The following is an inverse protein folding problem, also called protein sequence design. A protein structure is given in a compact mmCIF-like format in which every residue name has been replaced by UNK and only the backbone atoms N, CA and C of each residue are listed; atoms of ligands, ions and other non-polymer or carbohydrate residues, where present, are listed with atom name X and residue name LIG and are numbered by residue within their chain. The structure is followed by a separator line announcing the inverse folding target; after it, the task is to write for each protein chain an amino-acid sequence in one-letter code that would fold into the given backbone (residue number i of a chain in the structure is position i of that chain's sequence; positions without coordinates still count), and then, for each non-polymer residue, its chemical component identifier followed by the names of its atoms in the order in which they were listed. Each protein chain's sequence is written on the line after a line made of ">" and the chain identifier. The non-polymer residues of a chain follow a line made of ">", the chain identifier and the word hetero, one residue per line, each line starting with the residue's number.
data_IF_662289468653
#
_entry.id   IF_662289468653
#
_cell.length_a   1.000
_cell.length_b   1.000
_cell.length_c   1.000
_cell.angle_alpha   90.00
_cell.angle_beta   90.00
_cell.angle_gamma   90.00
#
_symmetry.space_group_name_H-M   'P 1'
#
loop_
_entity.id
_entity.type
_entity.pdbx_description
1 polymer ?
#
# COMPACT_ATOMS: atom_id res chain seq x y z
N UNK A 1 -1.75 -14.01 11.50
CA UNK A 1 -1.39 -12.90 11.20
C UNK A 1 -2.07 -12.57 10.12
N UNK A 2 -2.22 -10.85 9.83
CA UNK A 2 -2.83 -10.52 8.59
C UNK A 2 -2.45 -10.73 7.20
N UNK A 3 -1.17 -11.00 6.84
CA UNK A 3 -0.39 -11.15 6.01
C UNK A 3 -0.61 -12.75 5.29
N UNK A 4 -0.54 -13.68 6.28
CA UNK A 4 -0.68 -15.00 5.93
C UNK A 4 -2.30 -15.62 6.45
N UNK A 5 -3.00 -15.26 6.62
CA UNK A 5 -4.45 -15.50 7.02
C UNK A 5 -5.74 -14.56 6.34
N UNK A 6 -4.99 -13.60 5.35
CA UNK A 6 -5.93 -13.34 4.50
C UNK A 6 -5.41 -13.07 3.18
N UNK A 7 -6.53 -12.57 1.89
CA UNK A 7 -5.96 -12.29 0.92
C UNK A 7 -4.28 -11.28 0.43
N UNK A 8 -4.18 -10.45 1.41
CA UNK A 8 -3.19 -9.59 1.41
C UNK A 8 -1.56 -10.08 0.83
N UNK A 9 -1.42 -11.17 0.87
CA UNK A 9 -0.20 -12.16 0.52
C UNK A 9 -0.39 -11.66 -1.25
N UNK A 10 -1.60 -12.69 -1.13
CA UNK A 10 -1.72 -13.04 -2.33
C UNK A 10 -1.77 -12.20 -3.76
N UNK A 11 -2.61 -10.88 -2.99
CA UNK A 11 -2.74 -9.21 -3.55
C UNK A 11 -1.52 -8.73 -3.92
N UNK A 12 -0.12 -8.92 -2.78
CA UNK A 12 1.06 -8.29 -3.21
C UNK A 12 1.79 -9.06 -4.10
N UNK A 13 2.17 -10.74 -3.79
CA UNK A 13 2.76 -11.26 -4.69
C UNK A 13 2.55 -11.72 -6.11
N UNK A 14 1.19 -12.28 -5.83
CA UNK A 14 0.47 -12.80 -7.63
C UNK A 14 -0.34 -11.80 -8.76
N UNK A 15 -1.30 -10.79 -7.60
CA UNK A 15 -2.91 -10.68 -8.41
C UNK A 15 -2.33 -8.99 -8.78
N UNK A 16 -1.12 -8.58 -8.03
CA UNK A 16 -0.59 -7.25 -8.58
C UNK A 16 -1.08 -7.09 -10.32
N UNK A 17 -0.07 -7.47 -11.09
CA UNK A 17 -0.79 -7.65 -12.26
C UNK A 17 -1.62 -8.15 -12.83
N UNK A 18 -3.01 -8.36 -12.86
CA UNK A 18 -4.09 -8.48 -12.97
C UNK A 18 -4.63 -7.55 -14.11
N UNK A 19 -4.45 -6.49 -13.59
CA UNK A 19 -5.04 -5.62 -14.81
C UNK A 19 -3.80 -5.08 -15.76
N UNK A 20 -2.87 -5.28 -15.50
CA UNK A 20 -1.78 -5.29 -17.20
C UNK A 20 -1.68 -6.49 -17.89
N UNK A 21 -2.43 -7.39 -17.68
CA UNK A 21 -2.65 -8.57 -18.56
C UNK A 21 -3.67 -8.25 -19.56
N UNK A 22 -3.31 -7.73 -20.75
CA UNK A 22 -4.36 -7.27 -22.26
C UNK A 22 -4.65 -8.85 -22.72
N UNK A 23 -6.04 -8.85 -23.07
CA UNK A 23 -6.65 -10.42 -23.56
C UNK A 23 -6.02 -11.52 -24.56
N UNK A 24 -4.55 -10.56 -25.04
CA UNK A 24 -3.84 -10.82 -26.13
C UNK A 24 -2.31 -11.55 -25.63
N UNK A 25 -2.00 -11.39 -24.29
CA UNK A 25 -0.52 -11.44 -23.80
C UNK A 25 -0.30 -12.85 -23.12
N UNK A 26 0.21 -13.43 -23.65
CA UNK A 26 1.18 -15.30 -23.05
C UNK A 26 0.85 -14.87 -21.02
N UNK A 27 0.57 -16.23 -20.85
CA UNK A 27 0.45 -16.14 -19.67
C UNK A 27 1.85 -15.90 -18.97
N UNK A 28 2.33 -14.93 -17.96
CA UNK A 28 3.55 -14.96 -17.99
C UNK A 28 3.87 -16.14 -16.74
N UNK A 29 5.22 -16.55 -16.92
CA UNK A 29 5.36 -17.68 -16.58
C UNK A 29 5.97 -17.33 -14.46
N UNK A 30 5.64 -17.95 -13.49
CA UNK A 30 5.77 -18.09 -11.91
C UNK A 30 6.97 -16.89 -11.69
N UNK A 31 8.24 -17.36 -12.68
CA UNK A 31 9.52 -16.71 -12.53
C UNK A 31 9.50 -15.45 -12.85
N UNK A 32 8.50 -14.89 -13.99
CA UNK A 32 8.43 -13.46 -14.71
C UNK A 32 7.56 -12.62 -13.62
N UNK A 33 6.27 -13.56 -12.91
CA UNK A 33 5.78 -12.66 -11.46
C UNK A 33 6.22 -12.13 -10.50
N UNK A 34 7.39 -13.58 -9.94
CA UNK A 34 8.19 -12.88 -9.10
C UNK A 34 9.18 -12.01 -8.91
N UNK A 35 9.58 -11.90 -10.15
CA UNK A 35 10.22 -10.26 -10.85
C UNK A 35 10.17 -9.23 -10.97
N UNK A 36 8.64 -9.28 -11.59
CA UNK A 36 8.00 -8.13 -11.65
C UNK A 36 7.69 -7.65 -10.12
N UNK A 37 7.32 -8.46 -9.43
CA UNK A 37 6.75 -8.09 -7.68
C UNK A 37 8.12 -7.54 -6.92
N UNK A 38 9.39 -8.01 -7.68
CA UNK A 38 10.30 -7.43 -6.83
C UNK A 38 10.43 -6.36 -7.24
N UNK A 39 10.66 -6.14 -8.31
CA UNK A 39 10.94 -4.94 -9.41
C UNK A 39 9.42 -3.55 -8.75
N UNK A 40 8.89 -4.02 -8.83
CA UNK A 40 7.61 -3.08 -8.45
C UNK A 40 7.93 -2.71 -6.58
N UNK A 41 7.93 -3.68 -5.72
CA UNK A 41 8.43 -3.52 -4.25
C UNK A 41 9.29 -2.87 -3.80
N UNK A 42 9.97 -3.15 -4.72
CA UNK A 42 11.91 -2.84 -4.65
C UNK A 42 12.79 -3.64 -3.39
N UNK A 43 12.25 -5.05 -3.41
CA UNK A 43 12.90 -6.18 -3.01
C UNK A 43 12.08 -6.72 -3.23
N UNK A 44 11.63 -7.96 -2.58
CA UNK A 44 11.19 -9.61 -2.10
C UNK A 44 10.13 -9.37 -0.85
N UNK A 45 9.07 -9.32 -1.06
CA UNK A 45 7.85 -8.94 -0.12
C UNK A 45 8.44 -10.46 0.99
N UNK A 46 8.62 -9.76 2.43
CA UNK A 46 8.50 -10.53 3.31
C UNK A 46 7.17 -10.62 3.93
N UNK A 47 6.64 -9.58 4.18
CA UNK A 47 5.27 -9.46 4.97
C UNK A 47 4.97 -8.10 5.33
N UNK A 48 3.92 -7.75 5.91
CA UNK A 48 3.04 -6.15 6.60
C UNK A 48 4.17 -5.80 7.64
N UNK A 49 4.55 -5.16 7.69
CA UNK A 49 4.84 -4.51 9.24
C UNK A 49 3.73 -4.51 10.50
N UNK A 50 4.34 -4.94 11.87
CA UNK A 50 3.96 -5.89 12.71
C UNK A 50 3.49 -4.46 13.04
N UNK A 51 3.72 -2.76 13.32
CA UNK A 51 2.75 -2.25 13.87
C UNK A 51 1.79 -1.70 12.88
N UNK A 52 0.71 -1.68 13.06
CA UNK A 52 -0.76 -1.95 12.58
C UNK A 52 -1.07 -0.56 13.02
N UNK A 53 -1.92 0.02 12.66
CA UNK A 53 -2.40 1.52 12.86
C UNK A 53 -3.55 1.45 12.55
N UNK A 54 -4.63 1.83 13.13
CA UNK A 54 -6.06 2.22 12.86
C UNK A 54 -6.48 3.50 13.18
N UNK A 55 -6.62 4.06 11.88
CA UNK A 55 -7.10 5.71 12.05
C UNK A 55 -8.48 5.52 12.07
N UNK A 56 -9.33 6.59 12.37
CA UNK A 56 -10.82 6.78 12.74
C UNK A 56 -11.06 8.57 12.83
N UNK A 57 -11.50 8.79 11.41
CA UNK A 57 -12.03 10.20 11.00
C UNK A 57 -13.67 10.81 10.89
N UNK A 58 -13.64 11.49 11.87
CA UNK A 58 -15.18 11.93 11.89
C UNK A 58 -15.43 13.40 10.92
N UNK A 59 -16.72 13.36 10.61
CA UNK A 59 -16.97 14.66 10.20
C UNK A 59 -15.82 16.04 10.48
N UNK A 60 -15.56 16.45 9.12
CA UNK A 60 -14.50 17.88 9.57
C UNK A 60 -13.19 17.71 10.06
N UNK A 61 -12.86 16.26 10.15
CA UNK A 61 -11.44 15.67 10.05
C UNK A 61 -10.84 15.15 8.88
N UNK A 62 -9.70 15.92 9.12
CA UNK A 62 -8.86 15.75 7.65
C UNK A 62 -7.59 15.24 8.32
N UNK A 63 -6.41 14.76 7.22
CA UNK A 63 -5.20 14.60 7.40
C UNK A 63 -4.26 15.56 5.91
N UNK A 64 -3.63 16.50 6.45
CA UNK A 64 -3.33 17.29 5.20
C UNK A 64 -2.14 17.01 4.48
N UNK A 65 -1.77 17.74 3.33
CA UNK A 65 -1.00 16.90 2.68
C UNK A 65 0.51 16.82 3.14
N UNK A 66 1.00 15.28 2.72
CA UNK A 66 2.50 15.01 3.13
C UNK A 66 3.25 14.18 2.38
N UNK A 67 4.27 13.49 3.07
CA UNK A 67 4.96 12.53 2.67
C UNK A 67 5.30 11.40 3.58
N UNK A 68 5.01 10.17 3.12
CA UNK A 68 5.41 8.98 4.07
C UNK A 68 6.63 8.77 4.05
N UNK A 69 7.53 8.31 5.27
CA UNK A 69 9.01 7.72 5.03
C UNK A 69 9.20 6.61 5.41
N UNK A 70 9.93 5.95 4.54
CA UNK A 70 10.37 4.93 4.86
C UNK A 70 10.81 4.27 6.20
N UNK A 71 10.57 3.52 6.83
CA UNK A 71 11.29 2.81 7.95
C UNK A 71 11.96 1.81 8.29
N UNK A 72 13.16 1.45 9.17
CA UNK A 72 14.04 0.38 8.69
C UNK A 72 13.79 -0.24 10.21
N UNK A 73 13.19 -1.93 9.67
CA UNK A 73 12.40 -2.44 10.74
C UNK A 73 12.98 -3.97 10.46
N UNK A 74 13.41 -4.76 12.17
CA UNK A 74 13.60 -5.79 12.42
C UNK A 74 12.46 -6.94 12.34
N UNK A 75 12.40 -7.83 11.16
CA UNK A 75 11.42 -8.35 10.59
C UNK A 75 11.35 -9.71 11.07
N UNK A 76 10.61 -10.38 11.37
CA UNK A 76 10.42 -11.81 12.36
C UNK A 76 8.99 -12.17 11.41
N UNK A 77 9.56 -13.25 10.46
CA UNK A 77 8.65 -14.49 10.23
C UNK A 77 7.73 -14.93 11.31
N UNK A 78 6.24 -14.95 10.82
CA UNK A 78 5.11 -15.57 11.19
C UNK A 78 5.55 -16.98 11.39
N UNK A 79 6.84 -18.03 11.69
CA UNK A 79 6.54 -19.54 11.51
C UNK A 79 5.96 -19.71 12.82
N UNK A 80 5.49 -21.17 12.08
CA UNK A 80 5.12 -22.26 13.19
C UNK A 80 6.21 -22.68 13.92
N UNK A 81 7.91 -22.83 12.78
CA UNK A 81 8.95 -23.69 13.18
C UNK A 81 9.40 -22.68 14.32
N UNK A 82 9.85 -23.11 15.36
CA UNK A 82 10.13 -22.60 16.75
C UNK A 82 11.84 -21.57 16.70
N UNK A 83 11.97 -21.24 15.51
CA UNK A 83 13.68 -20.33 15.31
C UNK A 83 13.21 -19.78 13.74
N UNK A 84 12.60 -18.80 13.69
CA UNK A 84 12.04 -17.89 12.41
C UNK A 84 13.35 -16.89 12.75
N UNK A 85 14.39 -16.91 11.91
CA UNK A 85 15.65 -15.59 12.27
C UNK A 85 15.13 -14.38 11.97
N UNK A 86 15.24 -13.31 12.51
CA UNK A 86 15.06 -11.87 12.55
C UNK A 86 15.51 -11.54 11.42
N UNK A 87 15.06 -10.65 10.21
CA UNK A 87 15.76 -10.36 9.00
C UNK A 87 15.30 -8.71 9.37
N UNK A 88 16.65 -8.07 9.15
CA UNK A 88 16.81 -6.33 8.89
C UNK A 88 16.38 -6.31 7.02
N UNK A 89 14.72 -5.19 7.33
CA UNK A 89 13.92 -4.71 6.48
C UNK A 89 13.80 -3.60 6.47
N UNK A 90 13.15 -3.17 5.60
CA UNK A 90 12.87 -1.52 5.33
C UNK A 90 11.48 -1.60 4.45
N UNK A 91 10.68 -0.67 4.97
CA UNK A 91 9.36 -0.62 4.36
C UNK A 91 9.43 -0.04 3.27
N UNK A 92 8.46 -0.32 2.13
CA UNK A 92 8.87 0.45 0.77
C UNK A 92 7.60 1.10 0.38
N UNK A 93 6.23 0.78 1.11
CA UNK A 93 4.73 0.92 0.48
C UNK A 93 3.75 0.95 1.46
N UNK A 94 2.91 1.59 1.79
CA UNK A 94 2.25 2.07 3.19
C UNK A 94 1.04 1.22 1.92
N UNK A 95 -0.20 0.38 3.14
CA UNK A 95 -1.06 -0.11 3.05
C UNK A 95 -2.58 0.49 3.65
N UNK A 96 -3.04 0.71 2.72
CA UNK A 96 -4.72 1.28 3.77
C UNK A 96 -5.91 -0.02 3.19
N UNK A 97 -6.21 -0.35 4.23
CA UNK A 97 -7.20 -0.53 4.15
C UNK A 97 -8.99 -0.13 4.97
N UNK A 98 -9.57 0.32 3.75
CA UNK A 98 -10.75 1.19 3.96
C UNK A 98 -11.66 -0.11 4.85
N UNK A 99 -11.56 0.53 5.85
CA UNK A 99 -12.82 -0.44 6.87
C UNK A 99 -14.26 -0.19 7.01
N UNK A 100 -14.55 1.16 6.16
CA UNK A 100 -16.00 2.24 6.15
C UNK A 100 -15.91 2.98 5.23
N UNK A 101 -16.95 2.68 4.22
CA UNK A 101 -17.20 3.89 3.67
C UNK A 101 -17.40 5.27 4.37
N UNK A 102 -17.25 6.64 3.45
CA UNK A 102 -17.95 7.12 4.04
C UNK A 102 -18.27 8.64 2.55
N UNK A 103 -18.65 9.92 2.88
CA UNK A 103 -18.98 11.10 2.08
C UNK A 103 -17.71 12.37 2.60
N UNK A 104 -16.67 12.27 1.33
CA UNK A 104 -15.38 13.26 0.82
C UNK A 104 -14.68 11.88 2.01
N UNK A 105 -13.33 12.48 2.15
CA UNK A 105 -12.42 11.44 2.84
C UNK A 105 -12.11 10.78 2.11
N UNK A 106 -11.67 10.77 1.00
CA UNK A 106 -10.56 10.21 -0.53
C UNK A 106 -9.19 10.32 0.42
N UNK A 107 -8.75 9.24 0.06
CA UNK A 107 -7.11 9.57 -0.65
C UNK A 107 -6.71 10.12 -1.76
N UNK A 108 -5.88 11.50 -1.55
CA UNK A 108 -5.53 12.31 -3.05
C UNK A 108 -4.46 12.13 -3.17
N UNK A 109 -3.80 12.41 -4.28
CA UNK A 109 -2.45 12.08 -4.94
C UNK A 109 -2.16 13.32 -5.95
N UNK A 110 -0.99 13.96 -5.43
CA UNK A 110 -0.67 14.48 -6.61
C UNK A 110 0.38 14.59 -6.99
N UNK A 111 0.55 13.58 -8.34
CA UNK A 111 1.58 13.83 -9.47
C UNK A 111 2.79 14.61 -9.68
N UNK A 112 3.74 14.58 -9.98
CA UNK A 112 4.96 15.80 -9.93
C UNK A 112 4.63 16.78 -11.33
N UNK A 113 4.79 17.86 -11.86
CA UNK A 113 4.76 17.87 -12.90
C UNK A 113 5.93 17.82 -13.96
N UNK A 114 5.57 17.38 -15.14
CA UNK A 114 6.64 16.77 -15.99
C UNK A 114 7.01 17.77 -17.14
N UNK A 115 7.74 17.95 -18.10
CA UNK A 115 8.01 18.49 -19.60
C UNK A 115 6.84 18.35 -19.90
N UNK A 116 6.40 17.28 -20.25
CA UNK A 116 5.48 17.03 -20.98
C UNK A 116 4.00 17.50 -20.59
N UNK A 117 3.68 17.21 -19.31
CA UNK A 117 2.28 17.29 -18.12
C UNK A 117 2.71 18.27 -17.75
N UNK A 118 2.59 20.01 -17.84
CA UNK A 118 3.07 20.84 -16.28
C UNK A 118 1.93 20.91 -15.56
N UNK A 119 0.71 20.21 -15.73
CA UNK A 119 -0.14 20.44 -15.08
C UNK A 119 -1.06 18.96 -14.82
N UNK A 120 -0.66 18.08 -13.86
CA UNK A 120 -0.93 16.50 -14.05
C UNK A 120 -2.56 16.77 -13.05
N UNK A 121 -3.33 16.20 -13.02
CA UNK A 121 -4.65 15.96 -12.41
C UNK A 121 -4.10 15.28 -11.17
N UNK A 122 -5.28 15.88 -9.79
CA UNK A 122 -5.26 14.63 -8.73
C UNK A 122 -5.41 13.49 -9.33
N UNK A 123 -4.88 12.48 -8.23
CA UNK A 123 -5.42 11.25 -7.91
C UNK A 123 -6.43 10.87 -7.27
N UNK A 124 -7.82 10.71 -7.14
CA UNK A 124 -8.59 10.60 -6.09
C UNK A 124 -9.34 9.50 -5.81
N UNK A 125 -8.90 8.82 -4.52
CA UNK A 125 -8.95 7.47 -4.16
C UNK A 125 -10.51 7.56 -3.38
N UNK A 126 -11.75 7.12 -3.49
CA UNK A 126 -12.63 7.19 -2.67
C UNK A 126 -12.91 5.79 -1.68
N UNK A 127 -12.95 6.29 -0.30
CA UNK A 127 -13.13 5.12 1.00
C UNK A 127 -14.48 4.12 0.67
N UNK A 128 -13.87 2.94 -0.67
CA UNK A 128 -14.70 1.72 -0.03
C UNK A 128 -14.61 0.40 0.50
N UNK A 129 -15.42 -0.04 1.34
CA UNK A 129 -15.39 -1.04 2.38
C UNK A 129 -14.41 -2.51 2.11
N UNK A 130 -13.04 -2.57 2.30
CA UNK A 130 -12.89 -3.59 1.94
C UNK A 130 -11.66 -3.52 0.95
N UNK A 131 -11.73 -2.55 0.14
CA UNK A 131 -10.59 -1.94 -0.78
C UNK A 131 -9.21 -1.77 0.06
N UNK A 132 -8.24 -2.17 -0.63
CA UNK A 132 -6.80 -2.12 -0.32
C UNK A 132 -6.30 -1.17 -1.76
N UNK A 133 -5.77 -0.09 -0.21
CA UNK A 133 -5.10 0.78 -1.39
C UNK A 133 -3.39 0.91 -1.02
N UNK A 134 -2.40 0.26 -2.10
CA UNK A 134 -1.16 0.64 -1.92
C UNK A 134 -0.69 1.76 -2.65
N UNK A 135 0.31 2.53 -1.63
CA UNK A 135 0.87 3.56 -2.51
C UNK A 135 2.17 3.69 -2.11
N UNK A 136 3.67 3.75 -3.23
CA UNK A 136 4.73 4.52 -2.80
C UNK A 136 5.19 5.32 -1.55
N UNK A 137 6.03 5.07 -0.73
CA UNK A 137 6.30 5.96 0.13
C UNK A 137 7.93 5.97 0.87
N UNK A 138 8.27 6.69 1.34
CA UNK A 138 9.92 7.32 1.20
C UNK A 138 10.45 7.96 0.24
N UNK A 139 11.37 7.15 -0.77
CA UNK A 139 11.89 8.11 -1.77
C UNK A 139 10.94 8.04 -2.56
N UNK A 140 10.34 7.31 -3.22
CA UNK A 140 9.37 7.21 -4.27
C UNK A 140 7.72 7.79 -3.87
N UNK A 141 7.62 8.81 -2.35
CA UNK A 141 6.27 8.85 -1.95
C UNK A 141 6.05 10.14 -2.97
N UNK A 142 4.53 9.76 -3.70
CA UNK A 142 3.91 11.02 -3.97
C UNK A 142 3.26 12.10 -2.71
N UNK A 143 3.34 12.73 -3.14
CA UNK A 143 2.95 13.75 -2.15
C UNK A 143 0.71 13.67 -2.28
N UNK A 144 0.09 13.19 -0.89
CA UNK A 144 -0.76 12.76 -0.93
C UNK A 144 -1.21 13.48 0.53
N UNK A 145 -2.48 13.55 0.37
CA UNK A 145 -3.61 13.67 1.84
C UNK A 145 -4.67 12.89 1.93
N UNK A 146 -5.23 13.21 3.46
CA UNK A 146 -6.82 12.44 3.34
C UNK A 146 -7.61 13.65 3.44
N UNK A 147 -8.40 13.84 2.62
CA UNK A 147 -9.83 14.85 2.34
C UNK A 147 -10.71 15.11 3.67
N UNK A 148 -10.81 15.93 3.78
CA UNK A 148 -11.80 16.06 4.62
C UNK A 148 -13.06 15.11 4.71
N UNK A 149 -13.47 14.52 5.93
CA UNK A 149 -15.14 14.03 5.92
C UNK A 149 -15.98 14.54 6.12
N UNK A 150 -16.84 14.68 4.85
CA UNK A 150 -17.92 15.36 5.21
C UNK A 150 -19.28 15.08 5.80
N UNK A 151 -19.42 13.60 5.75
CA UNK A 151 -20.35 12.89 6.33
C UNK A 151 -19.87 11.55 6.36
N UNK A 152 -20.92 10.53 7.61
CA UNK A 152 -19.75 9.53 8.36
C UNK A 152 -18.99 9.26 9.14
N UNK A 153 -18.00 7.87 8.97
CA UNK A 153 -17.20 8.25 9.65
C UNK A 153 -16.24 7.40 8.79
N UNK A 154 -14.79 7.41 8.39
CA UNK A 154 -13.55 6.80 7.89
C UNK A 154 -13.17 6.17 9.00
N UNK A 155 -13.04 4.57 8.75
CA UNK A 155 -12.02 4.18 9.13
C UNK A 155 -10.95 3.29 8.74
N UNK A 156 -9.59 3.20 8.65
CA UNK A 156 -8.69 2.82 8.02
C UNK A 156 -7.79 2.37 8.81
N UNK A 157 -7.57 0.71 8.17
CA UNK A 157 -5.84 0.29 8.95
C UNK A 157 -5.06 0.49 8.12
N UNK A 158 -3.99 0.77 8.73
CA UNK A 158 -2.83 1.30 8.40
C UNK A 158 -1.88 0.18 8.52
N UNK A 159 -1.00 -0.09 7.53
CA UNK A 159 0.23 -1.06 7.73
C UNK A 159 1.35 -0.66 6.22
N UNK A 160 2.52 -1.45 6.40
CA UNK A 160 3.50 -1.42 5.20
C UNK A 160 3.96 -2.24 5.09
N UNK A 161 4.38 -2.59 3.79
CA UNK A 161 5.06 -3.71 2.99
C UNK A 161 6.45 -3.25 3.47
N UNK A 162 6.83 -4.79 4.03
CA UNK A 162 8.57 -5.33 4.00
C UNK A 162 9.18 -5.66 3.32
N UNK A 163 10.73 -5.14 2.80
CA UNK A 163 11.80 -6.25 1.54
C UNK A 163 12.59 -5.98 2.63
N UNK A 164 13.69 -7.12 2.65
CA UNK A 164 14.82 -7.01 2.63
C UNK A 164 15.98 -5.53 2.83
N UNK A 165 16.59 -5.27 3.63
CA UNK A 165 17.26 -4.13 4.01
C UNK A 165 18.82 -4.70 3.10
#
# INVERSE_FOLDING_TARGET
>A
MLWETTALKELVTTRYAEEEQEEDQEESSPAQIAEGARQLWGGEPLGLNSNIRIYRYSAGQFFGQHYDEANNVTFTPASTKAKAKAVAGRTTWTLLVYLTSCTGGETVFYPEATRENRRPEPIAVAPEVGMALLHRHGDHCMIHEGMEVTGGEKWVLRSDLVVPR
#
